data_IF_621509213578
#
_entry.id   IF_621509213578
#
_cell.length_a   1.000
_cell.length_b   1.000
_cell.length_c   1.000
_cell.angle_alpha   90.00
_cell.angle_beta   90.00
_cell.angle_gamma   90.00
#
_symmetry.space_group_name_H-M   'P 1'
#
loop_
_entity.id
_entity.type
_entity.pdbx_description
1 polymer ?
#
# COMPACT_ATOMS: atom_id res chain seq x y z
N UNK A 1 -21.63 14.26 26.04
CA UNK A 1 -20.41 12.86 25.51
C UNK A 1 -20.48 13.33 23.86
N UNK A 2 -19.93 14.25 22.99
CA UNK A 2 -19.97 14.58 21.80
C UNK A 2 -19.20 14.26 21.16
N UNK A 3 -18.89 13.18 20.18
CA UNK A 3 -18.13 12.56 19.60
C UNK A 3 -17.36 13.36 18.01
N UNK A 4 -16.29 13.87 18.46
CA UNK A 4 -15.71 14.85 17.25
C UNK A 4 -15.37 13.70 16.18
N UNK A 5 -15.67 13.91 14.79
CA UNK A 5 -15.12 13.35 13.60
C UNK A 5 -13.61 13.61 13.19
N UNK A 6 -13.27 12.62 12.70
CA UNK A 6 -11.52 13.36 12.61
C UNK A 6 -11.79 14.18 11.08
N UNK A 7 -11.10 14.99 11.09
CA UNK A 7 -10.84 15.60 9.22
C UNK A 7 -10.45 14.85 8.73
N UNK A 8 -10.62 14.55 7.62
CA UNK A 8 -10.09 13.81 6.81
C UNK A 8 -9.31 15.09 6.12
N UNK A 9 -7.79 15.32 5.55
CA UNK A 9 -7.40 16.54 5.27
C UNK A 9 -6.98 15.59 3.64
N UNK A 10 -7.15 16.63 3.03
CA UNK A 10 -7.11 16.25 1.22
C UNK A 10 -5.48 16.29 1.18
N UNK A 11 -4.88 15.44 0.78
CA UNK A 11 -3.24 15.54 0.53
C UNK A 11 -3.08 15.43 -1.24
N UNK A 12 -2.82 16.97 -1.38
CA UNK A 12 -2.08 17.52 -2.67
C UNK A 12 -1.30 16.67 -3.33
N UNK A 13 -2.16 16.27 -4.42
CA UNK A 13 -1.11 15.52 -5.38
C UNK A 13 0.52 15.95 -5.45
N UNK A 14 0.56 17.21 -5.43
CA UNK A 14 1.38 17.80 -5.58
C UNK A 14 3.17 17.76 -4.93
N UNK A 15 2.10 17.55 -3.19
CA UNK A 15 3.31 17.33 -2.23
C UNK A 15 4.23 15.84 -2.28
N UNK A 16 3.67 14.60 -2.99
CA UNK A 16 4.09 13.76 -3.64
C UNK A 16 5.78 13.79 -4.59
N UNK A 17 4.86 14.77 -5.27
CA UNK A 17 6.36 14.87 -6.49
C UNK A 17 7.57 16.00 -6.15
N UNK A 18 7.05 16.57 -4.89
CA UNK A 18 8.05 17.77 -4.39
C UNK A 18 9.04 16.80 -3.34
N UNK A 19 8.32 15.71 -2.70
CA UNK A 19 9.22 14.44 -1.35
C UNK A 19 9.87 13.72 -2.12
N UNK A 20 9.54 13.11 -3.20
CA UNK A 20 10.61 12.26 -4.38
C UNK A 20 11.31 13.50 -4.49
N UNK A 21 11.31 14.41 -5.85
CA UNK A 21 12.34 15.37 -6.05
C UNK A 21 13.84 15.54 -5.11
N UNK A 22 13.05 16.47 -3.18
CA UNK A 22 14.10 16.09 -2.80
C UNK A 22 14.66 14.85 -2.17
N UNK A 23 14.50 13.87 -2.60
CA UNK A 23 14.75 12.44 -2.33
C UNK A 23 16.38 11.92 -3.18
N UNK A 24 15.65 12.50 -4.54
CA UNK A 24 16.98 12.35 -5.25
C UNK A 24 18.06 13.29 -5.43
N UNK A 25 17.64 14.35 -4.58
CA UNK A 25 18.80 15.87 -4.33
C UNK A 25 19.64 14.78 -3.41
N UNK A 26 19.26 14.24 -2.00
CA UNK A 26 20.07 14.29 -0.90
C UNK A 26 20.59 12.69 -1.27
N UNK A 27 20.17 12.01 -2.25
CA UNK A 27 21.01 10.88 -2.86
C UNK A 27 21.99 10.98 -3.14
N UNK A 28 22.25 11.92 -4.77
CA UNK A 28 23.26 12.59 -5.25
C UNK A 28 24.02 13.37 -4.64
N UNK A 29 23.60 13.81 -3.86
CA UNK A 29 24.30 15.02 -3.05
C UNK A 29 25.50 13.81 -2.04
N UNK A 30 24.96 12.86 -1.37
CA UNK A 30 25.51 11.68 -0.70
C UNK A 30 26.81 11.00 -1.16
N UNK A 31 26.58 10.77 -2.65
CA UNK A 31 27.56 10.21 -3.68
C UNK A 31 28.54 10.69 -4.19
N UNK A 32 28.34 12.40 -4.14
CA UNK A 32 29.41 13.29 -4.71
C UNK A 32 30.10 13.27 -3.48
N UNK A 33 29.88 12.90 -2.47
CA UNK A 33 30.71 13.31 -0.64
C UNK A 33 31.72 12.13 -0.92
N UNK A 34 31.76 10.68 -0.98
CA UNK A 34 31.78 9.28 -0.82
C UNK A 34 33.26 9.14 -1.84
N UNK A 35 34.18 10.19 -2.12
CA UNK A 35 35.42 10.07 -2.53
C UNK A 35 35.93 9.41 -3.50
N UNK A 36 36.60 9.71 -4.63
CA UNK A 36 37.03 8.52 -5.17
C UNK A 36 38.44 8.04 -4.81
N UNK A 37 38.40 6.38 -5.07
CA UNK A 37 39.58 6.13 -4.37
C UNK A 37 41.11 6.48 -5.03
N UNK A 38 42.01 6.54 -3.61
CA UNK A 38 43.60 7.14 -4.42
C UNK A 38 44.42 5.70 -4.52
N UNK A 39 45.05 6.07 -6.03
CA UNK A 39 46.34 4.74 -6.83
C UNK A 39 47.12 4.74 -5.40
N UNK A 40 47.43 3.22 -5.82
CA UNK A 40 47.99 2.56 -4.72
C UNK A 40 49.91 3.14 -5.02
N UNK A 41 50.65 2.90 -4.26
CA UNK A 41 52.12 3.08 -4.16
C UNK A 41 52.41 1.47 -3.58
N UNK A 42 53.16 1.11 -4.82
CA UNK A 42 54.42 0.18 -5.12
C UNK A 42 55.33 1.12 -4.07
N UNK A 43 55.87 0.14 -3.49
CA UNK A 43 57.08 -0.23 -2.34
C UNK A 43 58.13 -0.68 -3.00
N UNK A 44 58.86 -0.50 -4.32
CA UNK A 44 60.09 -1.16 -4.32
C UNK A 44 61.09 -1.74 -3.49
N UNK A 45 61.47 -3.11 -3.49
CA UNK A 45 62.15 -3.53 -2.22
C UNK A 45 63.50 -3.29 -2.69
N UNK A 46 64.59 -2.81 -1.62
CA UNK A 46 65.71 -2.31 -1.59
C UNK A 46 66.53 -3.45 -1.43
N UNK A 47 67.76 -4.27 -2.05
CA UNK A 47 68.58 -5.21 -1.46
C UNK A 47 69.11 -5.41 -0.34
N UNK A 48 69.69 -6.28 0.19
CA UNK A 48 70.15 -6.89 1.17
C UNK A 48 71.81 -6.15 1.24
N UNK A 49 72.51 -6.19 2.30
CA UNK A 49 73.67 -6.04 2.95
C UNK A 49 74.25 -7.16 2.92
N UNK A 50 75.45 -7.36 1.96
CA UNK A 50 76.34 -8.41 2.37
C UNK A 50 77.59 -8.46 3.16
N UNK A 51 77.44 -9.20 3.75
CA UNK A 51 78.62 -9.10 5.25
C UNK A 51 79.32 -10.24 4.65
N UNK A 52 80.90 -9.11 4.78
CA UNK A 52 82.27 -10.11 4.70
C UNK A 52 83.57 -10.18 5.65
N UNK A 53 83.69 -11.01 6.30
CA UNK A 53 84.75 -10.91 7.19
C UNK A 53 86.48 -10.36 7.70
N UNK A 54 86.87 -10.01 8.27
CA UNK A 54 87.78 -9.36 8.96
C UNK A 54 88.98 -10.79 8.96
N UNK A 55 90.03 -10.67 8.60
CA UNK A 55 91.21 -11.35 8.64
C UNK A 55 92.00 -11.11 9.67
N UNK A 56 92.64 -12.49 10.40
CA UNK A 56 93.42 -12.06 11.47
C UNK A 56 94.54 -12.18 11.33
N UNK A 57 94.86 -11.38 12.57
CA UNK A 57 96.81 -10.84 12.86
C UNK A 57 97.38 -12.17 12.54
N UNK A 58 99.27 -11.98 11.88
CA UNK A 58 99.95 -12.50 12.12
C UNK A 58 100.76 -12.26 13.49
N UNK A 59 101.25 -13.28 14.23
CA UNK A 59 102.35 -13.09 15.39
C UNK A 59 103.22 -12.64 14.73
N UNK A 60 104.30 -12.00 15.76
CA UNK A 60 105.37 -11.88 15.48
C UNK A 60 106.78 -12.72 15.60
N UNK A 61 107.61 -12.66 15.07
CA UNK A 61 108.97 -14.02 14.67
C UNK A 61 109.97 -12.66 16.03
N UNK A 62 110.44 -13.51 17.11
CA UNK A 62 111.07 -12.76 18.02
C UNK A 62 112.57 -12.86 17.15
N UNK A 63 113.06 -11.48 16.96
CA UNK A 63 114.72 -11.19 16.87
C UNK A 63 115.42 -11.43 17.89
N UNK A 64 116.52 -11.95 17.78
CA UNK A 64 117.70 -12.99 18.89
C UNK A 64 118.24 -12.02 19.14
N UNK A 65 118.21 -12.19 20.85
CA UNK A 65 118.71 -11.49 22.09
C UNK A 65 119.82 -10.49 21.56
N UNK A 66 120.03 -9.01 21.54
CA UNK A 66 121.87 -8.93 21.45
C UNK A 66 123.06 -8.97 22.34
N UNK A 67 122.26 -10.06 23.52
CA UNK A 67 122.97 -10.36 24.46
C UNK A 67 124.04 -11.99 24.14
N UNK A 68 123.52 -12.52 23.03
CA UNK A 68 124.38 -14.03 22.64
C UNK A 68 125.40 -12.98 21.63
N UNK A 69 125.25 -12.22 21.24
CA UNK A 69 126.67 -11.61 20.18
C UNK A 69 127.53 -10.75 21.17
N UNK A 70 127.29 -10.45 22.58
CA UNK A 70 127.75 -9.77 23.30
C UNK A 70 128.70 -11.02 24.18
N UNK A 71 128.01 -11.45 24.60
CA UNK A 71 129.17 -13.20 25.03
C UNK A 71 129.93 -13.73 24.22
N UNK A 72 129.66 -14.27 22.90
CA UNK A 72 130.56 -14.49 22.24
C UNK A 72 131.77 -13.49 22.39
N UNK A 73 132.01 -12.10 22.09
CA UNK A 73 133.19 -11.26 22.07
C UNK A 73 134.20 -11.11 23.58
N UNK A 74 133.09 -11.44 24.50
CA UNK A 74 134.16 -11.83 25.72
C UNK A 74 134.84 -13.19 25.48
N UNK A 75 134.09 -14.07 25.39
CA UNK A 75 134.45 -15.45 25.59
C UNK A 75 135.94 -15.20 24.69
N UNK A 76 135.96 -14.47 23.31
CA UNK A 76 137.22 -14.47 22.38
C UNK A 76 138.25 -13.50 22.90
N UNK A 77 138.08 -12.68 23.88
CA UNK A 77 138.60 -11.10 24.47
C UNK A 77 139.70 -12.31 25.68
N UNK A 78 139.17 -13.57 26.64
CA UNK A 78 139.74 -14.04 27.41
C UNK A 78 140.33 -15.53 27.02
N UNK A 79 140.08 -15.69 25.71
CA UNK A 79 140.52 -16.72 25.40
C UNK A 79 142.51 -16.19 24.73
N UNK A 80 142.35 -14.90 24.47
CA UNK A 80 143.53 -13.95 24.09
C UNK A 80 144.47 -13.69 25.33
N UNK A 81 143.72 -13.67 26.07
CA UNK A 81 144.85 -13.31 27.42
C UNK A 81 145.00 -14.48 28.39
N UNK A 82 144.60 -15.54 28.11
CA UNK A 82 145.45 -17.04 28.21
C UNK A 82 145.96 -17.37 27.57
N UNK A 83 146.02 -17.38 26.00
CA UNK A 83 147.71 -17.61 25.39
C UNK A 83 149.11 -15.99 25.71
N UNK A 84 148.51 -15.10 26.29
CA UNK A 84 149.66 -14.23 26.48
C UNK A 84 150.22 -14.81 27.94
N UNK A 85 149.62 -15.45 29.14
CA UNK A 85 150.09 -15.68 30.13
C UNK A 85 150.72 -16.85 30.34
N UNK A 86 150.80 -17.88 28.80
CA UNK A 86 151.45 -19.10 28.79
C UNK A 86 152.53 -18.71 28.10
N UNK A 87 152.67 -17.58 27.11
CA UNK A 87 154.54 -16.87 26.82
C UNK A 87 154.87 -16.38 27.83
N UNK A 88 154.62 -15.93 28.88
CA UNK A 88 155.21 -15.11 30.14
C UNK A 88 155.86 -16.04 30.60
N UNK A 89 155.21 -17.67 31.10
CA UNK A 89 155.79 -18.36 31.96
C UNK A 89 157.16 -19.26 31.70
N UNK A 90 157.39 -19.19 30.06
CA UNK A 90 158.76 -19.73 29.31
C UNK A 90 160.19 -18.53 29.74
N UNK A 91 160.46 -17.40 30.05
CA UNK A 91 161.42 -16.81 30.08
C UNK A 91 162.17 -17.01 31.44
N UNK A 92 163.54 -17.05 31.85
CA UNK A 92 163.70 -17.20 32.89
C UNK A 92 164.46 -15.96 33.72
N UNK A 93 164.24 -16.05 35.14
CA UNK A 93 165.02 -14.77 36.33
C UNK A 93 166.03 -14.18 35.89
N UNK A 94 166.39 -12.92 35.71
CA UNK A 94 167.36 -12.18 36.96
C UNK A 94 167.26 -10.94 36.51
N UNK A 95 166.10 -9.91 36.05
CA UNK A 95 166.64 -8.35 36.00
C UNK A 95 166.40 -7.76 36.72
N UNK A 96 166.67 -6.45 37.44
CA UNK A 96 166.20 -5.86 38.50
C UNK A 96 165.98 -4.19 37.67
N UNK A 97 166.30 -4.26 36.25
CA UNK A 97 165.24 -3.39 35.44
C UNK A 97 163.77 -3.21 35.38
N UNK A 98 163.13 -4.23 35.26
CA UNK A 98 161.73 -4.78 35.18
C UNK A 98 160.95 -4.12 35.85
N UNK A 99 161.41 -4.18 37.08
CA UNK A 99 160.42 -3.63 38.60
C UNK A 99 159.92 -2.08 38.22
N UNK A 100 161.09 -1.16 37.41
CA UNK A 100 160.86 0.53 37.03
C UNK A 100 159.30 0.02 36.19
N UNK A 101 159.37 -0.66 35.12
CA UNK A 101 158.52 -0.36 34.06
C UNK A 101 156.85 -1.00 34.53
N UNK A 102 156.80 -1.85 35.34
CA UNK A 102 155.86 -2.19 36.07
C UNK A 102 154.85 -1.00 36.90
N UNK A 103 155.66 -0.59 37.35
CA UNK A 103 155.19 0.96 38.61
C UNK A 103 154.63 2.22 37.63
N UNK A 104 155.34 2.48 36.00
CA UNK A 104 154.62 3.26 35.61
C UNK A 104 153.63 2.68 34.47
N UNK A 105 153.43 1.81 34.53
CA UNK A 105 152.34 0.92 33.76
C UNK A 105 151.56 1.02 34.40
N UNK A 106 150.90 0.75 35.97
CA UNK A 106 149.86 0.88 36.80
C UNK A 106 149.63 1.99 36.93
N UNK A 107 150.72 3.21 37.16
CA UNK A 107 150.18 4.50 37.15
C UNK A 107 149.33 5.32 35.83
N UNK A 108 149.88 4.28 34.38
CA UNK A 108 148.98 4.83 33.30
C UNK A 108 147.81 4.33 33.25
N UNK A 109 147.38 2.80 33.72
CA UNK A 109 146.79 2.59 33.54
C UNK A 109 145.49 3.03 34.88
N UNK A 110 146.14 3.53 35.82
CA UNK A 110 145.41 4.44 37.16
C UNK A 110 144.54 5.71 36.47
N UNK A 111 145.48 6.27 35.89
CA UNK A 111 145.32 7.78 35.10
C UNK A 111 144.02 7.25 34.00
N UNK A 112 144.53 6.77 33.63
CA UNK A 112 143.58 5.91 32.00
C UNK A 112 142.02 5.42 32.51
N UNK A 113 141.78 4.81 34.11
CA UNK A 113 140.75 4.30 34.36
C UNK A 113 139.78 4.82 34.82
N UNK A 114 140.18 6.43 35.05
CA UNK A 114 139.39 7.30 36.18
C UNK A 114 138.26 8.36 35.33
N UNK A 115 139.12 8.50 33.89
CA UNK A 115 137.71 9.19 32.97
C UNK A 115 137.14 7.69 32.17
N UNK A 116 137.45 6.87 32.27
CA UNK A 116 136.66 5.76 31.59
C UNK A 116 135.09 5.57 32.13
N UNK A 117 135.51 5.37 33.76
CA UNK A 117 134.48 5.31 34.63
C UNK A 117 133.69 6.31 34.98
N UNK A 118 134.01 7.59 34.93
CA UNK A 118 133.11 8.76 34.55
C UNK A 118 132.15 8.87 33.17
N UNK A 119 132.46 8.11 31.97
CA UNK A 119 132.20 8.31 30.95
C UNK A 119 130.84 7.77 30.70
N UNK A 120 131.59 6.22 31.19
CA UNK A 120 130.44 5.12 31.61
C UNK A 120 129.31 5.43 32.62
N UNK A 121 129.48 6.25 33.76
CA UNK A 121 128.38 6.53 34.43
C UNK A 121 127.56 7.67 33.84
N UNK A 122 128.11 8.85 33.14
CA UNK A 122 127.58 9.98 32.70
C UNK A 122 126.55 8.80 31.58
N UNK A 123 127.00 8.23 30.56
CA UNK A 123 126.41 7.51 29.74
C UNK A 123 125.14 6.30 30.30
N UNK A 124 125.35 5.94 31.27
CA UNK A 124 124.38 5.47 32.10
C UNK A 124 123.04 5.81 32.55
N UNK A 125 123.77 7.10 33.22
CA UNK A 125 122.39 8.45 33.30
C UNK A 125 121.82 8.98 32.61
N UNK A 126 122.46 9.14 30.82
CA UNK A 126 121.29 9.24 29.95
C UNK A 126 120.81 8.33 29.49
N UNK A 127 120.92 7.13 29.79
CA UNK A 127 120.15 6.31 29.10
C UNK A 127 118.86 5.91 29.95
N UNK A 128 119.35 5.96 31.08
CA UNK A 128 118.30 6.18 32.32
C UNK A 128 117.30 7.24 32.52
N UNK A 129 117.50 8.60 32.13
CA UNK A 129 117.12 9.61 31.80
C UNK A 129 116.25 9.04 30.50
N UNK A 130 117.10 8.82 29.15
CA UNK A 130 115.91 8.68 28.41
C UNK A 130 115.15 7.28 28.40
N UNK A 131 115.14 6.62 29.17
CA UNK A 131 114.60 5.10 29.69
C UNK A 131 113.65 6.10 30.53
N UNK A 132 113.62 6.71 31.08
CA UNK A 132 112.48 7.43 32.32
C UNK A 132 111.44 8.47 31.07
N UNK A 133 112.26 9.14 30.43
CA UNK A 133 111.22 9.92 29.56
C UNK A 133 110.90 9.14 28.51
N UNK A 134 110.98 8.15 28.22
CA UNK A 134 110.44 7.23 27.35
C UNK A 134 108.82 6.35 28.39
N UNK A 135 109.56 6.07 29.45
CA UNK A 135 108.22 5.30 30.28
C UNK A 135 107.53 6.14 30.68
N UNK A 136 107.56 8.00 30.79
CA UNK A 136 106.64 8.69 30.72
C UNK A 136 105.98 9.69 29.58
N UNK A 137 106.09 9.37 28.22
CA UNK A 137 105.56 8.93 27.19
C UNK A 137 104.72 8.02 26.63
N UNK A 138 104.59 6.43 27.09
CA UNK A 138 104.30 5.49 27.26
C UNK A 138 103.11 5.69 28.37
N UNK A 139 103.22 5.86 28.94
CA UNK A 139 101.88 6.40 30.36
C UNK A 139 101.29 7.23 29.77
N UNK A 140 101.97 8.17 29.11
CA UNK A 140 100.91 9.27 28.89
C UNK A 140 99.98 8.90 27.64
N UNK A 141 100.46 8.26 26.32
CA UNK A 141 99.47 7.74 25.87
C UNK A 141 99.32 6.65 26.10
N UNK A 142 99.04 5.90 27.50
CA UNK A 142 98.34 4.49 27.41
C UNK A 142 97.26 5.57 28.02
N UNK A 143 97.28 6.34 28.76
CA UNK A 143 96.01 7.22 29.57
C UNK A 143 95.27 7.92 28.22
N UNK A 144 95.89 8.62 27.48
CA UNK A 144 95.28 8.99 26.17
C UNK A 144 94.69 7.97 25.66
N UNK A 145 94.71 6.67 25.48
CA UNK A 145 94.13 5.48 24.85
C UNK A 145 92.88 5.29 25.56
N UNK A 146 93.19 5.16 26.79
CA UNK A 146 92.44 5.13 28.30
C UNK A 146 91.03 5.87 28.30
N UNK A 147 91.19 6.83 27.87
CA UNK A 147 90.40 8.10 27.93
C UNK A 147 89.55 8.13 26.93
N UNK A 148 90.17 7.50 25.41
CA UNK A 148 89.66 7.16 24.36
C UNK A 148 88.90 5.98 24.26
N UNK A 149 89.02 5.12 24.95
CA UNK A 149 88.60 3.88 25.08
C UNK A 149 87.31 4.12 26.19
N UNK A 150 87.33 5.06 27.18
CA UNK A 150 86.29 5.07 27.91
C UNK A 150 85.22 5.91 27.24
N UNK A 151 85.60 7.07 26.23
CA UNK A 151 84.75 7.95 25.63
C UNK A 151 84.12 6.90 24.20
N UNK A 152 84.97 6.09 23.87
CA UNK A 152 83.92 5.06 22.61
C UNK A 152 82.98 4.20 23.57
N UNK A 153 83.12 3.83 24.87
CA UNK A 153 82.41 3.34 25.89
C UNK A 153 81.50 3.64 25.84
N UNK A 154 81.44 4.76 26.89
CA UNK A 154 80.48 5.79 26.96
C UNK A 154 79.12 6.19 25.98
N UNK A 155 79.63 6.51 24.26
CA UNK A 155 79.31 6.64 23.28
C UNK A 155 78.75 5.03 22.75
N UNK A 156 79.25 4.27 23.05
CA UNK A 156 78.28 2.87 22.74
C UNK A 156 77.22 2.69 23.57
N UNK A 157 77.31 2.73 25.03
CA UNK A 157 76.63 2.67 25.80
C UNK A 157 75.17 3.76 25.57
N UNK A 158 75.74 5.27 25.20
CA UNK A 158 74.27 5.51 24.79
C UNK A 158 73.81 5.25 23.00
N UNK A 159 74.36 4.72 22.42
CA UNK A 159 73.73 4.53 21.36
C UNK A 159 72.96 3.51 21.09
N UNK A 160 73.52 2.17 22.22
CA UNK A 160 72.74 1.27 22.85
C UNK A 160 71.30 1.44 23.69
N UNK A 161 71.59 2.60 24.60
CA UNK A 161 70.70 3.10 25.45
C UNK A 161 69.09 3.58 24.09
N UNK A 162 70.15 4.02 22.87
CA UNK A 162 68.86 4.77 22.20
C UNK A 162 68.30 4.10 21.70
N UNK A 163 69.13 3.19 20.94
CA UNK A 163 68.30 1.47 20.23
C UNK A 163 67.36 1.50 21.23
N UNK A 164 67.63 0.67 22.39
CA UNK A 164 67.18 0.36 23.12
C UNK A 164 65.41 1.27 23.59
N UNK A 165 65.81 2.33 23.56
CA UNK A 165 64.67 3.66 23.21
C UNK A 165 63.18 3.50 22.34
N UNK A 166 64.45 3.53 21.29
CA UNK A 166 63.60 3.39 20.10
C UNK A 166 62.49 2.24 19.39
N UNK A 167 63.25 0.77 20.05
CA UNK A 167 62.87 -0.23 19.78
C UNK A 167 61.35 -0.54 20.99
N UNK A 168 61.61 0.24 22.21
CA UNK A 168 60.36 0.16 22.89
C UNK A 168 59.53 0.72 22.24
N UNK A 169 59.76 2.14 21.14
CA UNK A 169 58.89 3.24 21.06
C UNK A 169 58.24 2.65 19.78
N UNK A 170 58.83 1.55 19.00
CA UNK A 170 58.67 1.00 17.98
C UNK A 170 57.43 -0.08 18.59
N UNK A 171 57.67 -0.89 19.39
CA UNK A 171 56.88 -2.05 20.27
C UNK A 171 55.76 -1.61 20.60
N UNK A 172 55.35 0.18 21.41
CA UNK A 172 54.38 0.88 21.69
C UNK A 172 53.47 1.29 20.28
N UNK A 173 54.37 1.85 19.18
CA UNK A 173 53.41 1.96 17.56
C UNK A 173 52.83 0.65 17.24
N UNK A 174 53.63 -0.33 17.55
CA UNK A 174 52.84 -1.26 16.79
C UNK A 174 51.89 -1.71 17.67
N UNK A 175 51.59 -1.74 18.96
CA UNK A 175 50.40 -2.09 19.85
C UNK A 175 49.53 -1.42 19.46
N UNK A 176 49.89 0.04 19.62
CA UNK A 176 48.93 0.94 19.04
C UNK A 176 48.11 0.88 17.81
N UNK A 177 49.19 0.52 17.01
CA UNK A 177 48.33 0.10 15.54
C UNK A 177 47.49 -1.16 15.51
N UNK A 178 47.54 -2.27 16.62
CA UNK A 178 46.95 -3.40 16.40
C UNK A 178 45.50 -2.81 16.98
N UNK A 179 45.82 -2.58 18.48
CA UNK A 179 44.40 -1.99 19.07
C UNK A 179 43.60 -0.76 18.02
N UNK A 180 44.15 -0.07 17.46
CA UNK A 180 43.21 0.23 16.42
C UNK A 180 43.10 -0.72 15.10
N UNK A 181 43.65 -1.44 14.51
CA UNK A 181 42.86 -2.33 13.72
C UNK A 181 41.64 -3.41 14.38
N UNK A 182 42.35 -3.71 15.48
CA UNK A 182 40.85 -4.77 16.06
C UNK A 182 39.29 -3.35 16.38
N UNK A 183 39.90 -2.38 16.78
CA UNK A 183 38.63 -1.01 16.80
C UNK A 183 38.07 -1.22 15.84
N UNK A 184 38.64 -0.61 14.59
CA UNK A 184 38.07 -0.52 13.66
C UNK A 184 36.83 -1.93 12.27
N UNK A 185 37.97 -3.47 12.87
CA UNK A 185 37.33 -4.53 12.53
C UNK A 185 36.00 -4.47 13.62
N UNK A 186 36.13 -4.55 14.85
CA UNK A 186 34.94 -4.35 16.01
C UNK A 186 33.61 -3.22 15.57
N UNK A 187 34.02 -2.00 15.10
CA UNK A 187 33.22 -0.95 14.30
C UNK A 187 32.31 -1.68 12.95
N UNK A 188 33.25 -2.48 12.11
CA UNK A 188 32.61 -2.68 11.13
C UNK A 188 31.58 -3.81 11.07
N UNK A 189 32.02 -4.68 12.11
CA UNK A 189 31.11 -5.64 12.55
C UNK A 189 29.52 -5.29 13.47
N UNK A 190 30.10 -4.18 14.17
CA UNK A 190 28.73 -3.67 14.71
C UNK A 190 27.55 -3.13 13.35
N UNK A 191 28.38 -1.77 12.53
CA UNK A 191 28.09 -1.49 11.34
C UNK A 191 26.99 -2.40 10.49
N UNK A 192 28.07 -3.50 10.11
CA UNK A 192 27.22 -4.76 9.28
C UNK A 192 26.06 -5.43 10.31
N UNK A 193 26.02 -5.59 11.49
CA UNK A 193 24.71 -6.30 12.33
C UNK A 193 24.07 -4.93 11.97
N UNK A 194 24.22 -3.59 12.53
CA UNK A 194 22.76 -2.65 12.58
C UNK A 194 22.14 -2.57 11.16
N UNK A 195 22.79 -2.85 9.85
CA UNK A 195 22.14 -2.51 8.39
C UNK A 195 21.30 -3.57 8.05
N UNK A 196 21.96 -5.00 8.69
CA UNK A 196 20.75 -6.37 8.76
C UNK A 196 19.94 -6.47 9.71
N UNK A 197 20.05 -5.60 11.05
CA UNK A 197 18.76 -5.76 11.85
C UNK A 197 18.04 -4.54 11.47
N UNK A 198 18.55 -3.25 10.30
CA UNK A 198 17.35 -2.63 9.55
C UNK A 198 16.74 -2.96 8.52
N UNK A 199 17.66 -3.72 7.74
CA UNK A 199 17.03 -4.24 6.95
C UNK A 199 15.71 -5.84 7.21
N UNK A 200 16.51 -6.35 8.13
CA UNK A 200 15.25 -6.98 8.57
C UNK A 200 13.75 -6.43 9.37
N UNK A 201 14.10 -5.13 9.74
CA UNK A 201 13.07 -4.38 10.48
C UNK A 201 12.10 -3.67 9.50
N UNK A 202 12.78 -3.10 8.31
CA UNK A 202 11.91 -2.55 6.85
C UNK A 202 10.96 -3.78 6.69
N UNK A 203 11.89 -4.94 5.97
CA UNK A 203 11.17 -5.69 5.55
C UNK A 203 9.91 -6.74 6.44
N UNK A 204 10.15 -6.61 8.01
CA UNK A 204 8.89 -6.41 8.98
C UNK A 204 7.88 -5.33 8.64
N UNK A 205 8.50 -4.49 8.52
CA UNK A 205 7.42 -3.84 8.74
C UNK A 205 6.71 -3.14 7.39
N UNK A 206 7.47 -3.59 5.81
CA UNK A 206 6.85 -4.16 4.85
C UNK A 206 5.85 -5.19 5.10
N UNK A 207 5.70 -6.46 5.20
CA UNK A 207 5.60 -7.41 5.68
C UNK A 207 3.84 -7.06 6.45
N UNK A 208 3.97 -6.40 7.34
CA UNK A 208 3.19 -5.31 8.32
C UNK A 208 2.04 -4.89 7.07
N UNK A 209 2.32 -3.70 6.77
CA UNK A 209 1.82 -2.73 5.90
C UNK A 209 0.67 -3.55 5.10
N UNK A 210 1.65 -4.45 4.47
CA UNK A 210 0.34 -5.24 2.99
C UNK A 210 -0.35 -6.26 3.61
N UNK A 211 0.01 -6.56 4.90
CA UNK A 211 -0.81 -7.63 5.61
C UNK A 211 -2.33 -6.34 6.14
N UNK A 212 -1.96 -5.65 6.54
CA UNK A 212 -2.81 -4.32 7.38
C UNK A 212 -3.75 -3.74 6.13
N UNK A 213 -3.09 -3.69 4.87
CA UNK A 213 -4.00 -3.36 3.49
C UNK A 213 -4.96 -4.66 3.00
N UNK A 214 -4.38 -5.34 3.20
CA UNK A 214 -4.70 -6.32 2.96
C UNK A 214 -6.40 -7.12 3.52
N UNK A 215 -6.05 -6.63 5.13
CA UNK A 215 -7.33 -6.61 6.26
C UNK A 215 -7.94 -5.56 6.20
N UNK A 216 -7.73 -4.25 5.69
CA UNK A 216 -8.57 -3.15 5.21
C UNK A 216 -9.28 -3.32 3.80
N UNK A 217 -8.91 -4.25 3.34
CA UNK A 217 -9.28 -3.93 2.31
C UNK A 217 -10.78 -5.23 2.05
N UNK A 218 -10.46 -6.36 2.58
CA UNK A 218 -11.12 -7.25 3.17
C UNK A 218 -12.63 -6.65 3.85
N UNK A 219 -12.26 -5.94 5.20
CA UNK A 219 -12.96 -5.34 5.83
C UNK A 219 -14.21 -4.18 4.91
N UNK A 220 -13.54 -3.50 4.05
CA UNK A 220 -14.19 -2.88 3.29
C UNK A 220 -15.09 -3.39 2.19
N UNK A 221 -14.53 -4.80 1.53
CA UNK A 221 -15.67 -5.19 0.69
C UNK A 221 -17.24 -6.11 2.02
N UNK A 222 -16.12 -6.61 3.14
CA UNK A 222 -17.52 -7.16 4.00
C UNK A 222 -18.61 -5.82 3.73
N UNK A 223 -17.85 -4.41 4.56
CA UNK A 223 -18.90 -3.65 4.53
C UNK A 223 -19.94 -3.04 3.64
N UNK A 224 -19.22 -2.88 2.04
CA UNK A 224 -19.91 -2.91 1.10
C UNK A 224 -20.92 -4.11 0.86
N UNK A 225 -20.62 -5.13 0.87
CA UNK A 225 -21.88 -6.68 0.78
C UNK A 225 -22.65 -6.44 1.44
N UNK A 226 -22.74 -5.83 3.23
CA UNK A 226 -23.81 -5.63 3.94
C UNK A 226 -24.25 -4.31 3.80
N UNK A 227 -23.68 -3.11 3.33
CA UNK A 227 -24.58 -2.43 2.56
C UNK A 227 -25.10 -2.65 1.55
N UNK A 228 -24.99 -2.97 0.37
CA UNK A 228 -26.04 -3.75 -0.67
C UNK A 228 -27.17 -4.41 -0.14
N UNK A 229 -26.88 -5.54 0.80
CA UNK A 229 -27.99 -5.96 1.57
C UNK A 229 -28.85 -5.63 2.44
N UNK A 230 -28.43 -4.54 2.90
CA UNK A 230 -29.37 -3.44 3.51
C UNK A 230 -30.34 -2.61 2.37
N UNK A 231 -29.53 -2.02 1.86
CA UNK A 231 -30.56 -1.58 0.51
C UNK A 231 -31.50 -2.15 -0.32
N UNK A 232 -31.44 -3.45 -0.54
CA UNK A 232 -32.10 -4.53 -0.91
C UNK A 232 -33.18 -4.90 -0.27
N UNK A 233 -32.74 -5.12 1.00
CA UNK A 233 -33.73 -5.45 1.99
C UNK A 233 -34.55 -3.97 2.21
N UNK A 234 -34.32 -3.40 2.10
CA UNK A 234 -35.11 -1.40 2.52
C UNK A 234 -35.94 -1.59 0.96
N UNK A 235 -35.60 -1.77 -0.20
CA UNK A 235 -36.07 -1.38 -1.36
C UNK A 235 -37.22 -2.64 -1.21
N UNK A 236 -36.60 -3.43 -1.10
CA UNK A 236 -38.00 -5.00 -0.64
C UNK A 236 -39.06 -4.37 0.00
N UNK A 237 -38.82 -4.00 1.44
CA UNK A 237 -39.47 -3.43 2.45
C UNK A 237 -40.79 -2.52 1.73
N UNK A 238 -40.25 -1.40 0.67
CA UNK A 238 -40.90 -0.11 0.36
C UNK A 238 -41.75 -0.98 -0.71
N UNK A 239 -41.79 -1.90 -1.24
CA UNK A 239 -41.98 -2.10 -2.61
C UNK A 239 -43.12 -2.83 -1.79
N UNK A 240 -42.69 -3.34 -0.97
CA UNK A 240 -44.20 -4.83 0.28
C UNK A 240 -44.90 -3.81 0.70
N UNK A 241 -44.80 -2.20 0.84
CA UNK A 241 -45.51 -1.18 1.29
C UNK A 241 -46.54 -0.56 0.35
N UNK A 242 -45.49 -0.39 -0.62
CA UNK A 242 -46.67 0.45 -1.74
C UNK A 242 -47.41 -0.63 -2.64
N UNK A 243 -47.16 -1.60 -2.85
CA UNK A 243 -48.44 -2.49 -3.55
C UNK A 243 -50.01 -2.55 -3.06
N UNK A 244 -50.09 -2.71 -2.08
CA UNK A 244 -51.30 -2.87 -1.78
C UNK A 244 -52.03 -1.01 -1.19
N UNK A 245 -51.52 -0.37 -1.06
CA UNK A 245 -51.53 1.42 -1.20
C UNK A 245 -52.22 1.53 -3.09
N UNK A 246 -51.21 0.72 -3.65
CA UNK A 246 -51.76 1.19 -5.40
C UNK A 246 -52.66 0.49 -5.64
N UNK A 247 -53.66 -0.76 -4.96
CA UNK A 247 -53.90 -1.78 -5.38
C UNK A 247 -55.58 -1.20 -4.52
N UNK A 248 -55.31 -0.24 -3.20
CA UNK A 248 -56.17 0.26 -2.49
C UNK A 248 -56.84 1.57 -3.22
N UNK A 249 -55.76 2.28 -4.12
CA UNK A 249 -56.67 3.05 -5.03
C UNK A 249 -56.84 2.63 -6.20
N UNK A 250 -56.80 1.74 -6.51
CA UNK A 250 -57.46 0.94 -7.63
C UNK A 250 -58.72 1.14 -7.27
N UNK A 251 -58.80 -0.05 -6.44
CA UNK A 251 -60.40 -0.28 -5.92
C UNK A 251 -61.34 0.79 -5.63
N UNK A 252 -60.67 1.72 -4.94
CA UNK A 252 -61.24 2.87 -4.94
C UNK A 252 -61.65 3.95 -6.06
N UNK A 253 -61.40 3.70 -7.18
CA UNK A 253 -61.63 4.39 -8.38
C UNK A 253 -62.41 3.63 -9.03
N UNK A 254 -62.59 2.12 -9.04
CA UNK A 254 -63.39 1.29 -9.68
C UNK A 254 -64.97 1.17 -8.90
N UNK A 255 -64.47 1.67 -7.35
CA UNK A 255 -66.10 1.71 -6.36
C UNK A 255 -66.57 3.47 -6.72
N UNK A 256 -66.18 4.54 -6.97
CA UNK A 256 -66.68 5.98 -7.83
C UNK A 256 -67.16 5.63 -8.85
N UNK A 257 -66.35 5.03 -10.10
CA UNK A 257 -66.97 4.94 -11.10
C UNK A 257 -68.08 4.21 -10.88
N UNK A 258 -68.39 3.05 -10.54
CA UNK A 258 -69.61 2.36 -10.05
C UNK A 258 -70.76 3.53 -9.55
N UNK A 259 -70.62 3.74 -8.29
CA UNK A 259 -71.62 5.19 -7.85
C UNK A 259 -71.74 6.16 -9.13
N UNK A 260 -70.34 6.89 -9.72
CA UNK A 260 -71.55 7.29 -10.69
C UNK A 260 -71.67 7.09 -11.98
N UNK A 261 -72.04 5.52 -12.04
CA UNK A 261 -72.66 5.05 -12.83
C UNK A 261 -73.83 4.70 -12.73
N UNK A 262 -74.45 4.46 -11.08
CA UNK A 262 -75.47 3.92 -10.30
C UNK A 262 -76.07 5.65 -10.85
N UNK A 263 -75.79 6.44 -10.19
CA UNK A 263 -76.00 7.64 -9.87
C UNK A 263 -76.75 8.26 -11.53
N UNK A 264 -75.78 8.23 -12.52
CA UNK A 264 -76.07 8.57 -13.90
C UNK A 264 -77.53 7.51 -14.58
N UNK A 265 -77.81 6.04 -14.37
CA UNK A 265 -79.00 5.32 -13.87
C UNK A 265 -80.18 5.72 -13.55
N UNK A 266 -79.92 5.94 -12.25
CA UNK A 266 -81.16 6.56 -11.49
C UNK A 266 -81.40 8.05 -12.04
N UNK A 267 -80.79 8.91 -12.56
CA UNK A 267 -81.07 10.27 -13.61
C UNK A 267 -81.63 9.54 -14.59
N UNK A 268 -81.19 8.60 -15.38
CA UNK A 268 -81.79 8.28 -16.60
C UNK A 268 -83.07 8.05 -16.47
N UNK A 269 -83.50 6.68 -15.59
CA UNK A 269 -84.61 6.55 -14.96
C UNK A 269 -85.75 7.65 -14.60
N UNK A 270 -85.36 8.09 -13.95
CA UNK A 270 -86.00 10.00 -13.79
C UNK A 270 -86.61 10.41 -14.76
N UNK A 271 -85.54 10.34 -15.54
CA UNK A 271 -86.03 11.31 -17.18
C UNK A 271 -87.04 10.68 -18.23
N UNK A 272 -86.72 9.42 -17.98
CA UNK A 272 -87.61 8.65 -18.86
C UNK A 272 -89.13 8.80 -18.36
N UNK A 273 -89.22 7.96 -16.81
CA UNK A 273 -90.38 8.14 -16.18
C UNK A 273 -90.85 9.51 -16.49
N UNK A 274 -90.07 10.63 -16.52
CA UNK A 274 -91.03 11.97 -16.52
C UNK A 274 -91.00 12.36 -18.20
N UNK A 275 -90.31 11.82 -19.29
CA UNK A 275 -91.21 11.44 -20.22
C UNK A 275 -90.11 13.00 -21.09
N UNK A 276 -88.69 12.88 -20.21
CA UNK A 276 -87.92 14.11 -20.83
C UNK A 276 -86.95 13.25 -21.85
N UNK A 277 -86.27 13.91 -22.67
CA UNK A 277 -84.69 13.38 -23.64
C UNK A 277 -83.78 13.15 -22.92
N UNK A 278 -83.07 11.81 -23.73
CA UNK A 278 -82.12 11.40 -22.54
C UNK A 278 -80.81 12.07 -23.33
N UNK A 279 -80.63 12.48 -24.27
CA UNK A 279 -79.54 13.25 -24.66
C UNK A 279 -78.13 13.21 -24.25
N UNK A 280 -78.90 14.22 -23.14
CA UNK A 280 -77.40 14.82 -22.19
C UNK A 280 -76.65 13.74 -21.29
N UNK A 281 -77.43 12.79 -20.58
CA UNK A 281 -77.18 11.87 -20.40
C UNK A 281 -76.64 10.69 -20.36
N UNK A 282 -77.23 10.06 -22.18
CA UNK A 282 -76.84 8.59 -22.64
C UNK A 282 -75.07 8.78 -22.54
N UNK A 283 -74.32 9.51 -23.33
CA UNK A 283 -73.30 10.01 -22.96
C UNK A 283 -72.10 9.45 -22.10
N UNK A 284 -72.77 9.50 -20.81
CA UNK A 284 -71.88 9.55 -19.65
C UNK A 284 -72.09 8.36 -19.09
N UNK A 285 -72.95 7.17 -19.76
CA UNK A 285 -72.86 5.53 -19.41
C UNK A 285 -71.32 5.25 -20.01
N UNK A 286 -70.73 5.97 -20.33
CA UNK A 286 -69.78 5.11 -21.33
C UNK A 286 -70.18 4.05 -22.23
N UNK A 287 -69.76 3.58 -23.50
CA UNK A 287 -69.92 2.72 -24.25
C UNK A 287 -71.23 3.59 -25.31
N UNK A 288 -71.02 2.35 -26.24
CA UNK A 288 -72.58 2.54 -26.98
C UNK A 288 -73.83 2.69 -26.06
N UNK A 289 -74.68 2.86 -26.85
CA UNK A 289 -75.73 3.19 -25.85
C UNK A 289 -76.78 2.24 -26.53
N UNK A 290 -77.33 1.40 -25.55
CA UNK A 290 -78.21 0.11 -26.79
C UNK A 290 -79.48 1.51 -26.96
N UNK A 291 -79.68 0.52 -28.69
CA UNK A 291 -80.68 1.47 -29.38
C UNK A 291 -82.18 1.54 -28.72
N UNK A 292 -82.77 0.62 -27.93
CA UNK A 292 -84.17 0.93 -27.55
C UNK A 292 -83.62 2.25 -26.28
N UNK A 293 -82.80 3.32 -25.70
CA UNK A 293 -82.24 4.49 -25.13
C UNK A 293 -82.06 5.41 -26.29
N UNK A 294 -81.33 4.97 -27.36
CA UNK A 294 -80.88 6.08 -28.28
C UNK A 294 -81.62 5.89 -29.08
N UNK A 295 -83.35 5.48 -29.09
CA UNK A 295 -84.42 6.15 -29.86
C UNK A 295 -84.96 7.93 -29.10
N UNK A 296 -84.39 7.61 -27.91
CA UNK A 296 -85.28 8.83 -27.28
C UNK A 296 -83.80 9.67 -26.52
N UNK A 297 -82.86 9.88 -27.27
CA UNK A 297 -81.56 10.65 -27.54
C UNK A 297 -82.51 12.22 -27.63
N UNK A 298 -83.00 12.17 -28.59
CA UNK A 298 -84.05 13.64 -29.27
C UNK A 298 -85.24 13.74 -29.09
N UNK A 299 -86.09 12.84 -28.93
CA UNK A 299 -87.23 12.33 -29.10
C UNK A 299 -87.57 12.63 -27.38
N UNK A 300 -88.74 12.99 -27.21
CA UNK A 300 -89.62 12.63 -25.71
C UNK A 300 -90.13 11.29 -25.76
N UNK A 301 -89.64 10.50 -24.66
CA UNK A 301 -90.47 9.33 -24.77
C UNK A 301 -92.25 9.28 -24.28
N UNK A 302 -92.86 8.61 -24.76
CA UNK A 302 -94.31 8.72 -24.26
C UNK A 302 -94.16 8.42 -22.40
N UNK A 303 -94.60 9.69 -21.62
CA UNK A 303 -94.85 9.09 -20.22
C UNK A 303 -96.31 7.78 -20.29
N UNK A 304 -95.88 7.37 -19.03
CA UNK A 304 -96.86 6.10 -18.61
C UNK A 304 -98.44 7.45 -18.89
N UNK A 305 -98.39 8.33 -18.46
CA UNK A 305 -99.54 8.85 -18.42
C UNK A 305 -100.21 9.33 -19.49
N UNK A 306 -99.65 9.75 -20.22
CA UNK A 306 -100.06 10.10 -22.14
C UNK A 306 -100.47 8.57 -22.41
N UNK A 307 -99.37 7.73 -22.40
CA UNK A 307 -100.17 6.39 -22.82
C UNK A 307 -101.27 5.81 -22.30
N UNK A 308 -102.09 5.95 -21.15
CA UNK A 308 -103.01 5.76 -20.71
C UNK A 308 -104.12 6.57 -21.24
N UNK A 309 -103.74 7.95 -21.22
CA UNK A 309 -104.82 9.26 -22.06
C UNK A 309 -104.79 9.00 -23.43
N UNK A 310 -103.18 8.44 -24.26
CA UNK A 310 -104.02 8.01 -25.98
C UNK A 310 -104.95 6.68 -25.77
N UNK A 311 -104.63 5.79 -24.56
CA UNK A 311 -105.06 4.63 -25.05
C UNK A 311 -106.58 4.79 -25.06
N UNK A 312 -107.83 5.47 -24.57
CA UNK A 312 -108.82 5.74 -24.88
C UNK A 312 -109.28 6.44 -26.08
N UNK A 313 -108.38 7.27 -26.35
CA UNK A 313 -108.71 7.66 -27.77
C UNK A 313 -108.28 6.11 -29.40
N UNK A 314 -107.18 5.56 -28.56
CA UNK A 314 -106.74 4.74 -30.05
C UNK A 314 -107.78 3.58 -29.72
N UNK A 315 -108.73 3.38 -29.03
CA UNK A 315 -109.80 2.28 -28.65
C UNK A 315 -110.79 2.88 -29.28
N UNK A 316 -111.25 4.18 -29.13
CA UNK A 316 -112.12 4.50 -30.04
C UNK A 316 -111.60 4.56 -31.68
N UNK A 317 -110.70 4.87 -32.02
CA UNK A 317 -110.42 4.92 -33.41
C UNK A 317 -110.20 3.56 -33.71
N UNK A 318 -110.08 2.23 -33.36
CA UNK A 318 -110.17 0.82 -33.75
C UNK A 318 -111.86 0.44 -33.01
N UNK A 319 -112.85 0.88 -32.62
CA UNK A 319 -113.77 0.95 -32.77
C UNK A 319 -114.65 1.23 -33.89
N UNK A 320 -114.15 2.36 -34.63
CA UNK A 320 -114.55 3.25 -35.91
C UNK A 320 -114.28 2.54 -36.84
N UNK A 321 -112.82 1.71 -36.71
CA UNK A 321 -112.77 1.35 -38.16
C UNK A 321 -113.24 -0.16 -38.15
N UNK A 322 -113.03 -0.52 -36.74
CA UNK A 322 -113.80 -2.02 -37.22
C UNK A 322 -115.37 -2.03 -37.51
N UNK A 323 -116.09 -0.87 -36.86
CA UNK A 323 -117.98 -0.81 -37.39
C UNK A 323 -117.60 -0.58 -38.84
N UNK A 324 -116.83 0.40 -39.75
CA UNK A 324 -116.92 0.62 -40.81
C UNK A 324 -116.40 -0.82 -42.02
N UNK A 325 -115.89 -2.03 -40.90
CA UNK A 325 -115.46 -2.93 -41.81
C UNK A 325 -117.19 -4.04 -41.90
N UNK A 326 -117.51 -4.34 -40.57
CA UNK A 326 -118.64 -4.87 -40.87
C UNK A 326 -120.02 -4.77 -41.19
N UNK A 327 -119.90 -5.61 -42.46
CA UNK A 327 -121.03 -5.72 -43.73
C UNK A 327 -122.55 -5.65 -42.64
N UNK A 328 -123.34 -4.92 -43.19
CA UNK A 328 -124.91 -4.95 -42.72
C UNK A 328 -125.03 -6.05 -42.35
N UNK A 329 -124.90 -7.23 -42.63
CA UNK A 329 -125.28 -8.80 -42.84
C UNK A 329 -124.68 -9.20 -41.60
N UNK A 330 -123.03 -8.76 -41.05
CA UNK A 330 -123.14 -9.01 -39.74
C UNK A 330 -123.16 -8.65 -38.34
N UNK A 331 -123.68 -7.16 -38.39
CA UNK A 331 -124.60 -6.52 -37.61
C UNK A 331 -125.92 -7.08 -37.41
N UNK A 332 -126.79 -7.24 -38.17
CA UNK A 332 -127.99 -8.54 -38.22
C UNK A 332 -127.59 -9.91 -37.57
N UNK A 333 -126.48 -9.93 -37.26
CA UNK A 333 -126.25 -11.94 -36.12
C UNK A 333 -125.71 -11.59 -35.01
N UNK A 334 -125.18 -9.81 -35.10
CA UNK A 334 -124.83 -9.63 -33.55
C UNK A 334 -126.05 -9.28 -32.79
N UNK A 335 -127.29 -8.89 -33.45
CA UNK A 335 -128.53 -9.10 -32.49
C UNK A 335 -129.34 -9.65 -32.03
N UNK A 336 -128.69 -10.88 -32.07
CA UNK A 336 -128.97 -12.38 -31.44
C UNK A 336 -128.35 -12.51 -30.50
N UNK A 337 -128.46 -11.49 -29.12
CA UNK A 337 -128.02 -12.02 -27.80
C UNK A 337 -128.73 -13.08 -27.27
N UNK A 338 -128.03 -14.49 -27.09
CA UNK A 338 -128.93 -15.89 -27.00
C UNK A 338 -128.17 -15.53 -24.81
N UNK A 339 -129.08 -15.38 -24.33
CA UNK A 339 -129.15 -15.16 -23.09
C UNK A 339 -129.12 -17.36 -22.29
N UNK A 340 -128.20 -17.80 -22.25
CA UNK A 340 -128.37 -18.75 -21.57
C UNK A 340 -128.27 -19.17 -20.06
N UNK A 341 -128.77 -18.56 -19.43
CA UNK A 341 -128.33 -18.21 -17.72
C UNK A 341 -127.89 -17.26 -17.53
N UNK A 342 -127.31 -17.18 -16.03
CA UNK A 342 -126.50 -16.34 -15.67
C UNK A 342 -125.10 -15.63 -16.31
N UNK A 343 -124.73 -16.79 -17.17
CA UNK A 343 -123.48 -17.02 -18.02
C UNK A 343 -123.73 -15.95 -19.43
N UNK A 344 -122.51 -14.81 -19.25
CA UNK A 344 -123.06 -14.25 -20.85
C UNK A 344 -122.00 -14.60 -22.16
N UNK A 345 -122.06 -15.58 -22.28
CA UNK A 345 -121.13 -16.30 -23.25
C UNK A 345 -120.61 -15.69 -24.52
N UNK A 346 -121.03 -14.96 -24.99
CA UNK A 346 -120.99 -13.69 -26.15
C UNK A 346 -120.77 -12.41 -25.79
N UNK A 347 -119.77 -12.09 -24.91
CA UNK A 347 -118.96 -10.86 -25.54
C UNK A 347 -117.81 -10.69 -26.42
N UNK A 348 -117.94 -9.75 -27.09
CA UNK A 348 -116.78 -9.77 -28.25
C UNK A 348 -115.57 -9.86 -27.28
N UNK A 349 -114.91 -10.91 -27.70
CA UNK A 349 -113.34 -11.48 -27.08
C UNK A 349 -112.38 -10.56 -27.24
N UNK A 350 -112.70 -9.70 -28.54
CA UNK A 350 -111.73 -8.11 -28.30
C UNK A 350 -112.06 -7.04 -26.69
N UNK A 351 -113.58 -6.69 -26.53
CA UNK A 351 -113.46 -6.08 -25.40
C UNK A 351 -113.18 -6.48 -24.10
N UNK A 352 -113.19 -7.93 -24.25
CA UNK A 352 -112.48 -8.60 -23.07
C UNK A 352 -111.06 -8.34 -22.63
N UNK A 353 -110.57 -8.54 -23.99
CA UNK A 353 -109.01 -8.36 -23.99
C UNK A 353 -108.73 -6.88 -23.74
N UNK A 354 -109.91 -5.46 -24.15
CA UNK A 354 -109.45 -4.44 -24.27
C UNK A 354 -109.31 -3.89 -22.42
N UNK A 355 -110.42 -4.24 -21.93
CA UNK A 355 -111.06 -4.02 -20.52
C UNK A 355 -109.46 -4.63 -19.84
N UNK A 356 -109.29 -5.78 -20.15
CA UNK A 356 -107.88 -6.60 -19.28
C UNK A 356 -106.20 -5.38 -19.79
N UNK A 357 -106.36 -4.94 -20.72
CA UNK A 357 -105.32 -3.72 -21.10
C UNK A 357 -105.39 -2.88 -20.30
N UNK A 358 -106.97 -2.53 -20.18
CA UNK A 358 -106.97 -1.28 -19.40
C UNK A 358 -106.41 -1.20 -18.03
N UNK A 359 -106.75 -2.64 -17.64
CA UNK A 359 -106.95 -2.52 -15.76
C UNK A 359 -105.47 -2.83 -15.86
N UNK A 360 -104.83 -3.19 -16.56
CA UNK A 360 -103.02 -3.42 -16.49
C UNK A 360 -102.60 -2.48 -16.49
N UNK A 361 -102.99 -1.31 -17.57
CA UNK A 361 -102.35 -0.01 -17.68
C UNK A 361 -103.07 0.77 -16.32
N UNK A 362 -104.05 0.70 -15.56
CA UNK A 362 -103.97 1.61 -14.44
C UNK A 362 -103.22 0.92 -13.61
N UNK A 363 -102.70 -0.30 -13.22
CA UNK A 363 -101.88 -0.63 -12.01
C UNK A 363 -100.67 -0.55 -12.39
N UNK A 364 -100.08 -0.10 -14.04
CA UNK A 364 -98.77 0.50 -14.55
C UNK A 364 -98.27 -0.84 -15.19
N UNK A 365 -99.18 -1.69 -15.09
CA UNK A 365 -98.09 -2.87 -15.75
C UNK A 365 -98.34 -2.58 -17.39
N UNK A 366 -97.24 -2.09 -18.09
CA UNK A 366 -97.10 -1.81 -19.82
C UNK A 366 -97.24 -3.10 -20.19
N UNK A 367 -96.59 -3.81 -20.06
CA UNK A 367 -96.30 -4.68 -20.63
C UNK A 367 -97.51 -6.28 -20.49
N UNK A 368 -98.34 -6.28 -19.58
CA UNK A 368 -99.59 -6.90 -19.31
C UNK A 368 -100.54 -6.41 -20.43
N UNK A 369 -100.22 -4.86 -20.68
CA UNK A 369 -101.34 -4.11 -21.47
C UNK A 369 -101.09 -4.88 -22.55
N UNK A 370 -99.71 -4.54 -23.31
CA UNK A 370 -99.11 -4.80 -24.40
C UNK A 370 -99.58 -6.30 -24.91
N UNK A 371 -98.97 -7.52 -24.06
CA UNK A 371 -99.44 -9.09 -24.23
C UNK A 371 -101.26 -8.96 -24.07
N UNK A 372 -101.78 -8.09 -23.47
CA UNK A 372 -103.35 -8.29 -23.86
C UNK A 372 -103.89 -8.03 -24.92
N UNK A 373 -103.40 -6.85 -25.82
CA UNK A 373 -103.46 -6.19 -26.48
C UNK A 373 -103.54 -7.31 -27.93
N UNK A 374 -101.91 -8.08 -27.89
CA UNK A 374 -101.34 -8.93 -28.82
C UNK A 374 -102.37 -10.26 -29.45
N UNK A 375 -103.33 -10.57 -28.03
CA UNK A 375 -104.06 -11.34 -28.69
C UNK A 375 -105.67 -10.43 -29.03
N UNK A 376 -106.05 -9.68 -29.75
CA UNK A 376 -106.51 -8.77 -30.49
C UNK A 376 -107.04 -9.29 -31.78
N UNK A 377 -107.92 -9.23 -32.47
CA UNK A 377 -108.08 -9.80 -33.84
C UNK A 377 -107.57 -8.70 -34.64
N UNK A 378 -107.15 -9.03 -36.03
CA UNK A 378 -105.67 -7.95 -36.49
C UNK A 378 -106.33 -6.74 -36.96
N UNK A 379 -107.71 -6.90 -36.87
CA UNK A 379 -108.10 -5.52 -37.54
C UNK A 379 -108.51 -4.44 -36.26
N UNK A 380 -108.91 -5.02 -35.24
CA UNK A 380 -108.94 -3.91 -34.07
C UNK A 380 -106.76 -3.93 -33.74
N UNK A 381 -105.74 -4.72 -33.45
CA UNK A 381 -104.23 -5.08 -33.52
C UNK A 381 -103.89 -3.53 -34.75
N UNK A 382 -104.45 -3.68 -36.01
CA UNK A 382 -104.05 -2.55 -36.69
C UNK A 382 -104.34 -1.08 -36.30
N UNK A 383 -105.88 -0.82 -35.96
CA UNK A 383 -105.76 0.67 -35.51
C UNK A 383 -105.18 0.98 -34.00
N UNK A 384 -104.77 0.07 -33.65
CA UNK A 384 -103.72 0.32 -32.14
C UNK A 384 -102.72 0.53 -31.79
N UNK A 385 -102.29 -0.09 -33.80
CA UNK A 385 -100.44 0.00 -34.12
C UNK A 385 -99.89 0.67 -33.70
N UNK A 386 -99.78 2.10 -33.39
CA UNK A 386 -99.31 3.08 -32.96
C UNK A 386 -99.32 3.23 -31.62
N UNK A 387 -100.13 2.82 -30.55
CA UNK A 387 -100.08 2.98 -29.30
C UNK A 387 -99.41 1.64 -29.07
N UNK A 388 -99.68 0.40 -29.45
CA UNK A 388 -98.45 -0.79 -29.15
C UNK A 388 -97.06 -0.52 -29.75
N UNK A 389 -96.94 0.26 -30.64
CA UNK A 389 -95.37 0.66 -30.87
C UNK A 389 -94.58 1.44 -29.76
N UNK A 390 -95.29 2.06 -29.28
CA UNK A 390 -94.98 3.73 -28.04
C UNK A 390 -94.81 2.79 -26.97
N UNK A 391 -95.65 1.87 -26.73
CA UNK A 391 -95.60 0.94 -25.53
C UNK A 391 -94.84 0.05 -25.36
N UNK A 392 -94.38 -0.74 -26.39
CA UNK A 392 -93.27 -1.60 -26.74
C UNK A 392 -92.18 -1.00 -26.26
N UNK A 393 -91.71 0.26 -26.96
CA UNK A 393 -90.87 1.39 -27.30
C UNK A 393 -90.28 1.07 -26.12
N UNK A 394 -91.05 1.94 -25.17
CA UNK A 394 -91.25 2.23 -23.55
C UNK A 394 -90.74 1.20 -22.80
N UNK A 395 -91.49 -0.22 -23.26
CA UNK A 395 -90.74 -1.46 -22.18
C UNK A 395 -89.24 -1.62 -22.37
N UNK A 396 -89.49 -1.53 -23.45
CA UNK A 396 -87.67 -2.22 -24.23
C UNK A 396 -86.93 -0.94 -23.61
N UNK A 397 -86.77 0.14 -23.73
CA UNK A 397 -85.77 1.35 -22.94
C UNK A 397 -85.76 0.90 -21.23
N UNK A 398 -86.87 0.66 -20.53
CA UNK A 398 -86.60 0.15 -19.27
C UNK A 398 -86.12 -1.05 -19.22
N UNK A 399 -86.18 -2.29 -19.95
CA UNK A 399 -85.76 -3.22 -19.76
C UNK A 399 -84.14 -2.95 -20.03
N UNK A 400 -83.99 -2.34 -20.87
CA UNK A 400 -82.61 -1.87 -21.11
C UNK A 400 -81.36 -1.30 -19.90
N UNK A 401 -82.65 0.22 -19.05
CA UNK A 401 -81.75 0.35 -18.22
C UNK A 401 -81.72 -0.83 -17.04
N UNK A 402 -82.59 -1.69 -17.00
CA UNK A 402 -82.60 -3.11 -15.55
C UNK A 402 -80.96 -3.37 -16.26
N UNK A 403 -80.89 -3.94 -17.14
CA UNK A 403 -80.12 -4.72 -18.05
C UNK A 403 -78.59 -4.01 -17.86
N UNK A 404 -78.56 -2.69 -18.01
CA UNK A 404 -77.32 -1.84 -17.56
C UNK A 404 -76.87 -1.50 -16.51
N UNK A 405 -77.98 -1.73 -15.46
CA UNK A 405 -78.16 -1.99 -13.92
C UNK A 405 -77.18 -3.45 -13.12
N UNK A 406 -77.53 -3.99 -13.62
CA UNK A 406 -77.43 -5.73 -13.18
C UNK A 406 -75.77 -5.93 -14.01
N UNK A 407 -75.08 -5.24 -15.21
CA UNK A 407 -73.94 -5.66 -15.58
C UNK A 407 -73.33 -4.53 -15.45
#
# INVERSE_FOLDING_TARGET
MTSASPRKLPIDPAWIALAVAAVVLIATSAWLMRGRPAPERRVEAEPAVAAQPAAPAQPAAPAPNPLDARLADLAARLAASEAALTELRARPAGDPAAIGALTERLKTLEDGLAPRIGEATAGLARRLDALEQGATQRSAADQATARRLETIERAAAERANAEQGLGRRLDTLERAAAERAAGEQALGRRVEAMDQAASQRAAQAEQARVAAEQAAAQRAAQAEQALTQRLAAMEQSTAERVAPLQDALRRLGAAEARTERLSTLASLRSALDAGQPLGAALPRLGGAPPEALARYATASPPTEAALRLSFEEAVRQARTATAAQESLATRLNSLLTVRRGDEVVWGDTSEVQIERARRALEAGDIEGAVAALARLPEANRAALRGWIADAEALVAARAALRSLAGG
#
